data_IF_904613403710
#
_entry.id   IF_904613403710
#
_cell.length_a   1.000
_cell.length_b   1.000
_cell.length_c   1.000
_cell.angle_alpha   90.00
_cell.angle_beta   90.00
_cell.angle_gamma   90.00
#
_symmetry.space_group_name_H-M   'P 1'
#
loop_
_entity.id
_entity.type
_entity.pdbx_description
1 polymer ?
#
# COMPACT_ATOMS: atom_id res chain seq x y z
N UNK A 1 11.45 19.31 -7.26
CA UNK A 1 10.83 18.23 -6.37
C UNK A 1 9.22 18.44 -6.91
N UNK A 2 8.62 17.37 -7.46
CA UNK A 2 7.43 17.67 -7.95
C UNK A 2 6.52 16.11 -7.81
N UNK A 3 5.32 16.25 -7.95
CA UNK A 3 4.53 14.82 -7.93
C UNK A 3 4.42 14.11 -8.42
N UNK A 4 5.20 14.56 -9.95
CA UNK A 4 5.22 13.40 -11.09
C UNK A 4 6.62 12.86 -10.92
N UNK A 5 7.33 13.83 -10.01
CA UNK A 5 9.03 12.62 -9.89
C UNK A 5 8.46 11.84 -8.69
N UNK A 6 7.41 11.98 -7.71
CA UNK A 6 7.66 11.03 -6.57
C UNK A 6 6.36 9.88 -7.22
N UNK A 7 5.29 9.88 -7.84
CA UNK A 7 4.75 8.54 -8.88
C UNK A 7 6.00 7.90 -9.27
N UNK A 8 6.65 8.42 -10.35
CA UNK A 8 7.89 7.96 -11.23
C UNK A 8 8.97 7.07 -10.29
N UNK A 9 9.34 7.65 -9.29
CA UNK A 9 10.58 7.09 -8.13
C UNK A 9 10.00 5.63 -7.59
N UNK A 10 8.53 5.36 -7.41
CA UNK A 10 8.10 4.84 -7.01
C UNK A 10 7.47 3.41 -8.18
N UNK A 11 7.43 4.15 -9.29
CA UNK A 11 6.73 3.07 -10.60
C UNK A 11 7.79 1.66 -11.01
N UNK A 12 6.85 0.77 -11.26
CA UNK A 12 7.78 -0.84 -11.93
C UNK A 12 8.44 0.00 -13.59
N UNK A 13 7.47 0.67 -14.32
CA UNK A 13 7.88 0.97 -15.47
C UNK A 13 8.00 2.43 -16.09
N UNK A 14 8.70 3.01 -16.72
CA UNK A 14 7.95 3.88 -17.41
C UNK A 14 6.79 4.14 -17.99
N UNK A 15 6.32 3.54 -18.68
CA UNK A 15 4.99 3.39 -19.23
C UNK A 15 3.72 3.56 -17.89
N UNK A 16 4.13 2.67 -16.95
CA UNK A 16 3.01 2.31 -16.07
C UNK A 16 3.23 3.83 -15.08
N UNK A 17 4.43 4.27 -14.99
CA UNK A 17 5.17 5.82 -14.70
C UNK A 17 3.88 6.62 -15.32
N UNK A 18 3.86 7.05 -16.42
CA UNK A 18 3.15 7.88 -17.32
C UNK A 18 1.85 7.79 -17.46
N UNK A 19 1.24 6.84 -17.43
CA UNK A 19 0.17 6.32 -16.90
C UNK A 19 -0.52 6.79 -15.83
N UNK A 20 -0.03 6.29 -14.82
CA UNK A 20 -0.44 6.98 -13.30
C UNK A 20 -0.40 8.32 -13.25
N UNK A 21 1.01 9.13 -13.46
CA UNK A 21 0.86 10.68 -14.05
C UNK A 21 -0.09 11.13 -14.34
N UNK A 22 -0.37 10.89 -15.82
CA UNK A 22 -1.52 11.40 -16.32
C UNK A 22 -2.71 11.44 -15.67
N UNK A 23 -3.05 10.31 -14.74
CA UNK A 23 -4.44 9.89 -14.02
C UNK A 23 -4.49 10.79 -12.91
N UNK A 24 -3.30 10.64 -12.42
CA UNK A 24 -3.31 11.56 -11.10
C UNK A 24 -3.59 13.13 -11.78
N UNK A 25 -2.42 13.79 -12.75
CA UNK A 25 -2.96 15.25 -13.32
C UNK A 25 -3.91 15.45 -13.60
N UNK A 26 -4.96 14.72 -14.08
CA UNK A 26 -6.64 14.64 -14.78
C UNK A 26 -7.50 14.72 -13.82
N UNK A 27 -6.46 14.13 -12.20
CA UNK A 27 -7.83 13.97 -11.43
C UNK A 27 -7.62 14.81 -9.88
N UNK A 28 -5.94 15.54 -10.40
CA UNK A 28 -5.24 16.32 -9.05
C UNK A 28 -7.00 17.32 -7.88
N UNK A 29 -7.12 17.80 -8.53
CA UNK A 29 -8.28 18.72 -7.62
C UNK A 29 -9.70 17.85 -6.84
N UNK A 30 -9.87 16.64 -7.45
CA UNK A 30 -10.55 15.82 -6.56
C UNK A 30 -9.96 15.07 -5.75
N UNK A 31 -8.97 14.25 -6.19
CA UNK A 31 -7.70 13.85 -5.31
C UNK A 31 -6.80 14.87 -3.77
N UNK A 32 -7.19 15.96 -4.16
CA UNK A 32 -6.61 16.81 -3.14
C UNK A 32 -7.90 16.93 -2.05
N UNK A 33 -9.18 17.28 -2.79
CA UNK A 33 -10.13 17.11 -1.97
C UNK A 33 -10.46 15.91 -1.19
N UNK A 34 -10.35 14.74 -1.74
CA UNK A 34 -10.27 13.34 -0.93
C UNK A 34 -9.00 13.47 -0.05
N UNK A 35 -8.45 14.56 0.43
CA UNK A 35 -7.15 14.65 1.20
C UNK A 35 -5.49 14.45 0.74
N UNK A 36 -5.30 14.31 -0.37
CA UNK A 36 -3.65 13.80 -1.10
C UNK A 36 -3.38 15.63 -0.74
N UNK A 37 -3.47 16.11 0.05
CA UNK A 37 -2.95 17.70 0.26
C UNK A 37 -1.77 17.97 0.75
N UNK A 38 -0.50 17.04 0.95
CA UNK A 38 0.33 17.35 2.17
C UNK A 38 1.39 16.73 1.39
N UNK A 39 2.47 16.91 1.86
CA UNK A 39 3.43 15.94 1.10
C UNK A 39 3.84 14.80 1.60
N UNK A 40 3.34 14.79 3.17
CA UNK A 40 3.67 13.01 4.21
C UNK A 40 2.49 11.80 3.29
N UNK A 41 1.15 12.98 3.34
CA UNK A 41 0.08 11.85 2.80
C UNK A 41 0.69 11.75 1.52
N UNK A 42 0.46 12.29 0.38
CA UNK A 42 1.19 11.97 -0.88
C UNK A 42 2.40 11.12 -0.85
N UNK A 43 3.22 11.21 -0.33
CA UNK A 43 4.26 10.41 -0.17
C UNK A 43 3.79 8.69 -0.02
N UNK A 44 3.14 8.45 1.32
CA UNK A 44 2.34 7.11 2.05
C UNK A 44 1.22 6.88 0.72
N UNK A 45 0.58 7.78 0.20
CA UNK A 45 0.09 7.37 -0.90
C UNK A 45 0.44 6.68 -2.37
N UNK A 46 1.68 6.89 -2.89
CA UNK A 46 2.40 6.66 -3.72
C UNK A 46 3.00 5.20 -3.29
N UNK A 47 4.04 5.14 -2.05
CA UNK A 47 4.21 4.11 -2.00
C UNK A 47 3.61 2.86 -1.70
N UNK A 48 2.48 3.17 -1.10
CA UNK A 48 1.14 2.41 -0.07
C UNK A 48 0.80 1.73 -1.92
N UNK A 49 0.34 2.64 -2.91
CA UNK A 49 -0.35 2.14 -3.99
C UNK A 49 0.77 1.56 -4.59
N UNK A 50 1.98 1.59 -4.82
CA UNK A 50 3.10 1.02 -5.75
C UNK A 50 3.53 -0.55 -4.99
N UNK A 51 3.59 -0.15 -3.81
CA UNK A 51 3.68 -1.83 -3.24
C UNK A 51 2.28 -2.85 -3.34
N UNK A 52 1.30 -2.23 -3.40
CA UNK A 52 -0.01 -3.19 -3.51
C UNK A 52 0.19 -3.51 -4.99
N UNK A 53 0.38 -2.79 -6.20
CA UNK A 53 0.16 -2.57 -7.36
C UNK A 53 1.28 -3.02 -8.37
N UNK A 54 2.22 -3.62 -7.76
CA UNK A 54 3.90 -3.96 -7.98
C UNK A 54 4.18 -2.41 -9.05
N UNK A 55 4.12 -1.94 -8.40
CA UNK A 55 4.98 -0.57 -9.08
C UNK A 55 3.81 0.28 -10.29
N UNK A 56 2.52 -0.27 -9.96
CA UNK A 56 1.17 0.38 -10.87
C UNK A 56 1.72 -0.48 -12.37
N UNK A 57 1.73 -1.85 -12.22
CA UNK A 57 1.76 -2.62 -13.16
C UNK A 57 0.42 -3.44 -12.91
N UNK A 58 -0.10 -3.51 -12.02
CA UNK A 58 -1.67 -4.74 -11.27
C UNK A 58 -2.53 -4.00 -11.06
N UNK A 59 -3.46 -3.82 -11.63
CA UNK A 59 -4.94 -3.15 -11.48
C UNK A 59 -5.91 -4.53 -11.26
N UNK A 60 -5.78 -5.18 -11.95
CA UNK A 60 -6.77 -6.48 -11.80
C UNK A 60 -6.12 -7.88 -11.05
N UNK A 61 -6.42 -8.36 -9.96
CA UNK A 61 -6.41 -9.95 -9.86
C UNK A 61 -6.81 -10.76 -11.11
N UNK A 62 -5.76 -11.85 -11.29
CA UNK A 62 -6.05 -12.21 -12.72
C UNK A 62 -6.97 -14.02 -12.03
N UNK A 63 -6.80 -13.94 -11.18
CA UNK A 63 -7.20 -15.68 -10.32
C UNK A 63 -6.90 -16.95 -11.23
N UNK A 64 -5.63 -16.72 -12.22
CA UNK A 64 -5.13 -18.31 -12.55
C UNK A 64 -4.42 -18.55 -12.16
N UNK A 65 -4.87 -19.79 -10.83
CA UNK A 65 -3.89 -20.64 -9.96
C UNK A 65 -3.82 -21.84 -10.31
N UNK A 66 -3.37 -22.81 -9.91
CA UNK A 66 -2.84 -24.46 -9.87
C UNK A 66 -4.01 -24.68 -8.96
N UNK A 67 -3.85 -26.68 -9.35
CA UNK A 67 -5.15 -27.07 -8.19
C UNK A 67 -4.10 -26.81 -6.73
N UNK A 68 -2.56 -27.14 -6.71
CA UNK A 68 -1.91 -26.67 -6.18
C UNK A 68 -1.52 -25.79 -5.07
N UNK A 69 -1.76 -24.42 -5.88
CA UNK A 69 -1.74 -23.35 -5.48
C UNK A 69 -2.94 -22.70 -4.80
N UNK A 70 -4.13 -23.46 -5.22
CA UNK A 70 -5.66 -23.05 -4.77
C UNK A 70 -5.64 -23.51 -3.56
N UNK A 71 -4.93 -24.81 -3.02
CA UNK A 71 -5.15 -25.44 -1.65
C UNK A 71 -4.33 -24.67 -0.30
N UNK A 72 -3.06 -23.80 -1.12
CA UNK A 72 -2.34 -23.33 -0.04
C UNK A 72 -3.01 -21.98 -0.39
N UNK A 73 -3.46 -21.51 -1.17
CA UNK A 73 -3.69 -19.63 -0.79
C UNK A 73 -5.06 -19.89 -0.38
N UNK A 74 -6.05 -20.69 -1.12
CA UNK A 74 -7.35 -20.85 -0.59
C UNK A 74 -8.20 -21.93 -0.23
N UNK A 75 -7.02 -22.55 0.48
CA UNK A 75 -7.44 -24.13 1.28
C UNK A 75 -8.99 -23.82 2.13
N UNK A 76 -9.33 -22.93 2.32
CA UNK A 76 -10.65 -22.66 3.17
C UNK A 76 -11.89 -23.19 2.17
N UNK A 77 -11.53 -22.31 0.68
CA UNK A 77 -12.68 -22.97 -0.20
C UNK A 77 -12.29 -23.72 -1.06
N UNK A 78 -11.20 -24.49 -1.25
CA UNK A 78 -10.93 -25.20 -1.79
C UNK A 78 -10.29 -26.38 -1.04
N UNK A 79 -10.20 -27.45 -0.45
CA UNK A 79 -10.04 -28.22 0.76
C UNK A 79 -9.58 -29.58 0.53
N UNK A 80 -9.70 -30.12 -0.92
CA UNK A 80 -9.49 -31.00 -0.74
C UNK A 80 -9.10 -31.06 -2.69
N UNK A 81 -8.00 -32.10 -3.03
CA UNK A 81 -7.34 -31.99 -4.25
C UNK A 81 -8.32 -32.36 -5.62
N UNK A 82 -9.54 -33.04 -5.24
CA UNK A 82 -10.66 -33.07 -6.12
C UNK A 82 -11.28 -31.45 -6.64
N UNK A 83 -11.90 -30.76 -5.16
CA UNK A 83 -12.58 -29.91 -5.72
C UNK A 83 -11.15 -28.41 -6.41
N UNK A 84 -10.03 -28.83 -5.85
CA UNK A 84 -8.96 -27.77 -6.16
C UNK A 84 -8.95 -28.02 -7.81
N UNK A 85 -8.92 -29.29 -8.22
CA UNK A 85 -8.63 -29.97 -9.71
C UNK A 85 -10.02 -29.21 -10.87
N UNK A 86 -10.88 -29.27 -10.28
CA UNK A 86 -12.25 -28.99 -10.96
C UNK A 86 -11.85 -27.58 -11.01
N UNK A 87 -11.29 -26.90 -10.21
CA UNK A 87 -11.28 -25.46 -10.82
C UNK A 87 -10.04 -24.64 -11.35
N UNK A 88 -9.30 -25.69 -11.15
CA UNK A 88 -7.99 -24.88 -11.74
C UNK A 88 -8.12 -24.66 -13.05
N UNK A 89 -6.95 -23.34 -12.90
CA UNK A 89 -6.98 -22.49 -14.35
C UNK A 89 -8.53 -21.69 -14.84
N UNK A 90 -9.54 -21.36 -13.76
CA UNK A 90 -10.82 -21.30 -14.34
C UNK A 90 -10.82 -19.49 -13.33
N UNK A 91 -10.47 -18.86 -13.77
CA UNK A 91 -10.41 -17.61 -12.96
C UNK A 91 -11.87 -17.49 -12.47
N UNK A 92 -12.90 -17.29 -13.34
CA UNK A 92 -14.05 -16.81 -13.01
C UNK A 92 -15.06 -17.14 -11.98
N UNK A 93 -14.71 -19.03 -11.89
CA UNK A 93 -15.27 -20.28 -11.59
C UNK A 93 -14.55 -20.02 -10.00
N UNK A 94 -13.05 -19.76 -9.80
CA UNK A 94 -12.28 -19.63 -8.82
C UNK A 94 -12.54 -17.98 -8.17
N UNK A 95 -12.89 -17.22 -8.43
CA UNK A 95 -13.44 -15.87 -8.18
C UNK A 95 -14.89 -16.06 -7.62
N UNK A 96 -15.59 -17.06 -7.90
CA UNK A 96 -17.01 -17.16 -7.43
C UNK A 96 -17.47 -18.07 -6.73
N UNK A 97 -16.07 -18.80 -6.73
CA UNK A 97 -16.23 -19.57 -5.03
C UNK A 97 -15.46 -18.90 -3.84
N UNK A 98 -14.47 -18.13 -3.93
CA UNK A 98 -13.65 -17.60 -2.83
C UNK A 98 -14.57 -16.28 -2.18
N UNK A 99 -15.30 -15.49 -3.56
CA UNK A 99 -15.53 -13.95 -2.77
C UNK A 99 -17.25 -14.72 -2.86
N UNK A 100 -17.93 -15.74 -3.25
CA UNK A 100 -19.26 -16.07 -3.34
C UNK A 100 -19.82 -15.60 -1.58
N UNK A 101 -21.13 -15.37 -1.70
CA UNK A 101 -22.28 -14.96 -0.42
C UNK A 101 -20.96 -13.86 0.60
N UNK A 102 -20.05 -13.18 0.50
CA UNK A 102 -18.85 -12.28 0.85
C UNK A 102 -19.63 -10.95 0.06
N UNK A 103 -19.15 -9.91 1.57
CA UNK A 103 -18.91 -8.64 0.58
C UNK A 103 -20.09 -8.01 0.04
N UNK A 104 -20.94 -8.35 0.16
CA UNK A 104 -22.55 -7.94 -0.67
C UNK A 104 -22.56 -8.57 -1.96
N UNK A 105 -22.06 -9.70 -2.04
CA UNK A 105 -22.12 -10.40 -3.55
C UNK A 105 -23.00 -11.65 -3.17
N UNK A 106 -23.92 -11.78 -3.74
CA UNK A 106 -24.67 -13.22 -4.41
C UNK A 106 -23.83 -14.45 -4.07
N UNK A 107 -24.54 -15.55 -4.03
CA UNK A 107 -24.06 -17.25 -3.98
C UNK A 107 -22.58 -17.12 -5.08
N UNK A 108 -21.85 -18.12 -5.64
CA UNK A 108 -21.10 -18.36 -6.32
C UNK A 108 -21.60 -18.53 -7.32
N UNK A 109 -22.97 -19.19 -7.64
CA UNK A 109 -24.07 -19.02 -9.13
C UNK A 109 -24.44 -17.54 -9.89
N UNK A 110 -24.26 -16.76 -8.99
CA UNK A 110 -24.45 -15.23 -9.43
C UNK A 110 -23.32 -14.71 -10.10
N UNK A 111 -22.51 -14.95 -10.17
CA UNK A 111 -21.36 -14.33 -10.93
C UNK A 111 -20.66 -13.03 -10.13
N UNK A 112 -21.17 -12.91 -9.23
CA UNK A 112 -21.12 -11.77 -8.32
C UNK A 112 -19.24 -11.68 -7.73
N UNK A 113 -19.03 -12.53 -7.56
CA UNK A 113 -17.65 -13.06 -6.72
C UNK A 113 -16.41 -12.27 -8.00
N UNK A 114 -16.90 -13.18 -9.31
CA UNK A 114 -15.70 -12.38 -10.79
C UNK A 114 -15.89 -11.22 -11.50
N UNK A 115 -17.04 -10.99 -11.09
CA UNK A 115 -17.81 -9.58 -11.18
C UNK A 115 -17.11 -8.12 -10.32
N UNK A 116 -17.29 -8.28 -8.95
CA UNK A 116 -16.88 -7.61 -8.06
C UNK A 116 -15.48 -7.82 -7.56
N UNK A 117 -14.32 -8.72 -8.29
CA UNK A 117 -13.13 -9.02 -8.21
C UNK A 117 -12.26 -8.20 -7.64
N UNK A 118 -10.97 -8.48 -6.80
CA UNK A 118 -10.26 -6.78 -6.64
C UNK A 118 -9.21 -6.46 -7.83
N UNK A 119 -9.63 -5.08 -8.18
CA UNK A 119 -9.24 -4.05 -8.45
C UNK A 119 -8.47 -2.98 -8.33
N UNK A 120 -7.95 -1.72 -9.30
CA UNK A 120 -6.94 -0.47 -8.57
C UNK A 120 -6.57 -1.13 -7.88
N UNK A 121 -5.50 -0.06 -7.53
CA UNK A 121 -4.30 0.09 -6.74
C UNK A 121 -4.27 -0.49 -5.35
N UNK A 122 -5.41 -0.17 -4.69
CA UNK A 122 -5.54 -0.99 -3.65
C UNK A 122 -6.55 -2.55 -3.37
N UNK A 123 -6.22 -2.86 -4.48
CA UNK A 123 -7.52 -4.01 -4.54
C UNK A 123 -8.79 -4.00 -3.66
N UNK A 124 -9.83 -2.89 -4.41
CA UNK A 124 -11.32 -3.10 -3.86
C UNK A 124 -11.45 -4.04 -4.65
N UNK A 125 -12.36 -5.00 -3.85
CA UNK A 125 -13.04 -6.56 -3.51
C UNK A 125 -14.72 -5.98 -2.92
N UNK A 126 -15.61 -6.52 -3.78
CA UNK A 126 -16.71 -7.44 -3.54
C UNK A 126 -17.86 -5.92 -3.26
N UNK A 127 -19.06 -6.47 -4.27
CA UNK A 127 -20.18 -5.62 -4.45
C UNK A 127 -20.59 -4.54 -3.49
N UNK A 128 -20.25 -4.78 -2.25
CA UNK A 128 -20.82 -3.61 -1.26
C UNK A 128 -19.73 -2.65 -1.01
N UNK A 129 -18.73 -2.81 -1.19
CA UNK A 129 -17.39 -2.29 -1.07
C UNK A 129 -17.07 -1.14 -3.05
N UNK A 130 -17.92 -1.59 -3.72
CA UNK A 130 -18.07 -1.15 -5.67
C UNK A 130 -19.12 -0.30 -5.43
N UNK A 131 -20.06 -0.30 -4.39
CA UNK A 131 -21.24 0.90 -4.48
C UNK A 131 -20.73 1.66 -3.74
N UNK A 132 -20.40 1.49 -1.90
CA UNK A 132 -20.05 2.20 -1.35
C UNK A 132 -19.09 3.42 -1.70
N UNK A 133 -17.59 2.52 -2.23
CA UNK A 133 -16.64 3.66 -3.15
C UNK A 133 -17.10 4.07 -4.09
N UNK A 134 -17.64 3.85 -5.55
CA UNK A 134 -18.21 4.19 -6.45
C UNK A 134 -19.35 5.46 -5.91
N UNK A 135 -19.95 5.52 -5.42
CA UNK A 135 -20.65 6.94 -4.80
C UNK A 135 -20.13 7.76 -4.12
N UNK A 136 -19.23 7.36 -3.51
CA UNK A 136 -18.18 8.31 -2.72
C UNK A 136 -17.23 9.31 -3.64
N UNK A 137 -17.03 8.50 -4.85
CA UNK A 137 -16.55 9.28 -6.04
C UNK A 137 -16.87 9.61 -7.64
N UNK A 138 -18.37 9.56 -6.70
CA UNK A 138 -19.45 10.11 -8.00
C UNK A 138 -19.71 9.24 -9.37
N UNK A 139 -18.94 7.53 -9.36
CA UNK A 139 -18.80 7.02 -10.40
C UNK A 139 -20.39 5.14 -10.12
N UNK A 140 -20.47 4.69 -11.11
CA UNK A 140 -21.31 3.36 -10.97
C UNK A 140 -20.47 2.44 -11.10
N UNK A 141 -19.63 2.15 -9.64
CA UNK A 141 -19.03 0.70 -10.20
C UNK A 141 -19.82 -0.04 -9.76
N UNK A 142 -20.95 -0.65 -9.41
CA UNK A 142 -21.49 -1.68 -9.73
C UNK A 142 -21.78 -1.99 -11.10
N UNK A 143 -22.71 -0.96 -11.42
CA UNK A 143 -22.94 -1.06 -13.16
C UNK A 143 -21.77 -1.65 -13.86
N UNK A 144 -21.07 -0.62 -13.42
CA UNK A 144 -19.25 -0.34 -14.67
C UNK A 144 -17.98 -1.23 -13.66
N UNK A 145 -18.23 -2.37 -13.19
CA UNK A 145 -16.84 -2.53 -12.13
C UNK A 145 -15.50 -2.49 -12.90
N UNK A 146 -15.52 -2.38 -14.12
CA UNK A 146 -13.88 -2.69 -14.74
C UNK A 146 -13.12 -1.56 -14.62
N UNK A 147 -14.02 -0.11 -14.43
CA UNK A 147 -13.68 1.57 -14.29
C UNK A 147 -12.75 1.41 -12.88
N UNK A 148 -13.22 0.40 -11.81
CA UNK A 148 -11.73 0.43 -10.45
C UNK A 148 -10.68 0.13 -11.23
N UNK A 149 -10.12 -0.39 -12.08
CA UNK A 149 -8.95 -0.81 -12.58
C UNK A 149 -8.65 0.39 -13.80
N UNK A 150 -9.42 1.24 -14.39
CA UNK A 150 -8.96 2.76 -14.84
C UNK A 150 -7.95 2.99 -13.71
N UNK A 151 -6.80 4.01 -14.27
CA UNK A 151 -5.92 4.20 -13.60
C UNK A 151 -6.14 6.04 -12.53
N UNK A 152 -7.21 6.35 -13.23
CA UNK A 152 -7.93 7.78 -12.55
C UNK A 152 -8.62 7.45 -11.76
N UNK A 153 -9.65 6.18 -11.86
CA UNK A 153 -10.33 5.85 -10.72
C UNK A 153 -9.76 4.98 -9.36
N UNK A 154 -8.60 4.55 -10.12
CA UNK A 154 -7.88 3.64 -9.12
C UNK A 154 -7.45 4.54 -8.40
N UNK A 155 -7.36 5.34 -8.57
CA UNK A 155 -5.88 6.87 -7.54
C UNK A 155 -7.51 7.36 -6.91
N UNK A 156 -8.53 7.84 -7.19
CA UNK A 156 -9.92 8.13 -6.61
C UNK A 156 -9.82 7.12 -5.32
N UNK A 157 -10.41 5.74 -5.55
CA UNK A 157 -10.55 4.61 -4.88
C UNK A 157 -9.59 4.50 -3.74
N UNK A 158 -8.26 4.31 -3.96
CA UNK A 158 -7.50 4.25 -2.96
C UNK A 158 -6.70 5.56 -1.78
N UNK A 159 -6.76 6.86 -2.51
CA UNK A 159 -6.98 8.06 -1.91
C UNK A 159 -8.27 8.19 -1.03
N UNK A 160 -9.38 7.74 -1.16
CA UNK A 160 -10.58 7.62 -0.65
C UNK A 160 -10.67 6.54 0.49
N UNK A 161 -9.84 5.51 -0.12
CA UNK A 161 -9.64 4.19 1.03
C UNK A 161 -9.12 4.62 2.37
N UNK A 162 -7.80 4.64 2.02
CA UNK A 162 -6.48 6.02 2.99
C UNK A 162 -7.33 6.99 3.85
N UNK A 163 -8.41 7.79 3.33
CA UNK A 163 -9.31 8.92 3.96
C UNK A 163 -10.15 8.49 4.89
N UNK A 164 -10.22 7.31 4.35
CA UNK A 164 -12.13 6.09 5.24
C UNK A 164 -11.83 5.09 6.03
N UNK A 165 -10.80 4.19 5.80
CA UNK A 165 -10.76 3.10 6.72
C UNK A 165 -10.05 3.76 7.48
N UNK A 166 -10.32 3.61 9.45
CA UNK A 166 -9.73 3.60 10.26
C UNK A 166 -8.86 2.31 11.06
N UNK A 167 -8.35 2.57 11.67
CA UNK A 167 -7.50 1.59 12.61
C UNK A 167 -7.18 2.79 13.94
N UNK A 168 -7.03 2.07 14.88
CA UNK A 168 -6.78 2.98 16.42
C UNK A 168 -7.51 4.19 16.32
N UNK A 169 -9.16 4.26 15.97
CA UNK A 169 -9.83 5.78 15.94
C UNK A 169 -8.87 6.52 14.15
N UNK A 170 -7.98 6.25 14.14
CA UNK A 170 -7.44 6.90 13.08
C UNK A 170 -7.55 6.70 11.77
N UNK A 171 -7.18 7.61 10.37
CA UNK A 171 -7.40 6.74 9.41
C UNK A 171 -5.76 6.53 8.24
N UNK A 172 -5.68 6.50 7.79
CA UNK A 172 -4.23 5.85 7.01
C UNK A 172 -3.78 7.29 6.80
N UNK A 173 -4.49 8.53 6.30
CA UNK A 173 -3.56 9.59 6.14
C UNK A 173 -3.71 10.23 7.02
N UNK A 174 -4.30 10.47 8.27
CA UNK A 174 -4.26 10.84 9.20
C UNK A 174 -2.93 10.00 10.04
N UNK A 175 -2.59 8.60 9.74
CA UNK A 175 -1.18 7.95 10.37
C UNK A 175 0.15 8.66 9.69
N UNK A 176 -0.36 8.93 8.34
CA UNK A 176 0.64 9.38 7.20
C UNK A 176 1.29 10.88 7.51
N UNK A 177 0.45 11.76 8.62
CA UNK A 177 0.72 13.35 8.94
C UNK A 177 2.11 12.77 9.93
N UNK A 178 1.65 11.85 10.69
CA UNK A 178 2.72 10.96 11.96
C UNK A 178 3.65 10.90 11.72
N UNK A 179 4.36 10.27 10.44
CA UNK A 179 4.84 9.27 9.78
C UNK A 179 4.89 8.30 10.45
N UNK A 180 3.62 7.77 10.86
CA UNK A 180 3.58 5.97 11.34
C UNK A 180 3.39 5.19 10.03
N UNK A 181 4.31 4.81 9.54
CA UNK A 181 4.55 4.08 8.40
C UNK A 181 3.92 2.67 8.20
N UNK A 182 3.97 2.56 9.72
CA UNK A 182 3.50 1.20 10.69
C UNK A 182 2.11 0.89 10.66
N UNK A 183 1.49 2.20 11.27
CA UNK A 183 0.35 2.02 11.27
C UNK A 183 -1.09 2.33 9.95
N UNK A 184 -0.08 3.18 8.69
CA UNK A 184 -0.87 3.11 7.77
C UNK A 184 -0.69 1.59 6.81
N UNK A 185 0.58 0.77 7.31
CA UNK A 185 0.71 -0.20 6.70
C UNK A 185 -0.84 -1.34 7.18
N UNK A 186 -0.18 -1.23 8.45
CA UNK A 186 -2.10 -1.86 9.32
C UNK A 186 -3.39 -1.40 8.96
N UNK A 187 -3.43 -0.21 8.45
CA UNK A 187 -4.68 0.05 7.85
C UNK A 187 -5.20 -0.40 6.35
N UNK A 188 -4.03 -0.54 5.74
CA UNK A 188 -4.28 -1.11 4.53
C UNK A 188 -4.38 -2.64 4.18
N UNK A 189 -3.00 -3.06 4.93
CA UNK A 189 -3.34 -4.52 4.28
C UNK A 189 -3.65 -5.51 5.83
N UNK A 190 -4.34 -4.70 6.52
CA UNK A 190 -4.46 -5.58 8.27
C UNK A 190 -3.45 -6.15 8.93
N UNK A 191 -2.32 -6.35 8.10
CA UNK A 191 -0.95 -6.70 9.25
C UNK A 191 -0.08 -6.20 8.96
N UNK A 192 1.75 -6.70 9.01
CA UNK A 192 2.70 -5.94 8.62
C UNK A 192 3.54 -6.29 7.49
N UNK A 193 2.30 -7.17 6.05
CA UNK A 193 3.20 -8.02 5.37
C UNK A 193 3.93 -6.89 4.34
N UNK A 194 4.83 -7.00 3.85
CA UNK A 194 5.47 -6.14 2.90
C UNK A 194 6.52 -4.83 3.55
N UNK A 195 5.81 -4.56 4.69
CA UNK A 195 6.44 -2.74 5.17
C UNK A 195 7.58 -2.75 4.89
N UNK A 196 9.06 -3.38 5.12
CA UNK A 196 10.07 -2.57 4.76
C UNK A 196 9.94 -1.87 2.98
N UNK A 197 9.40 -2.89 2.34
CA UNK A 197 9.10 -2.28 0.97
C UNK A 197 8.22 -1.41 0.77
N UNK A 198 7.45 -1.22 1.93
CA UNK A 198 6.28 -0.02 1.93
C UNK A 198 7.05 1.34 2.48
N UNK A 199 7.66 1.42 3.34
CA UNK A 199 8.50 2.12 3.79
C UNK A 199 9.66 2.60 3.12
N UNK A 200 10.38 1.82 2.14
CA UNK A 200 11.31 1.80 0.91
C UNK A 200 10.35 3.15 0.15
N UNK A 201 9.41 2.36 -0.72
CA UNK A 201 9.02 3.31 -1.78
C UNK A 201 7.95 4.98 -1.25
N UNK A 202 7.54 4.98 0.40
CA UNK A 202 7.31 6.08 0.62
C UNK A 202 8.15 6.68 1.04
N UNK A 203 9.78 6.44 1.39
CA UNK A 203 11.02 7.21 1.55
C UNK A 203 11.23 8.05 0.13
N UNK A 204 11.11 7.13 -0.87
CA UNK A 204 11.49 7.46 -2.45
C UNK A 204 10.23 8.43 -2.85
N UNK A 205 9.46 8.46 -2.47
CA UNK A 205 8.44 9.55 -3.19
C UNK A 205 8.48 10.53 -2.21
N UNK A 206 8.47 10.50 -0.56
CA UNK A 206 8.87 11.91 -0.52
C UNK A 206 10.05 12.43 -0.23
N UNK A 207 11.48 11.74 -0.92
CA UNK A 207 12.54 12.65 -1.22
C UNK A 207 12.22 13.22 -2.64
N UNK A 208 11.16 12.28 -3.36
CA UNK A 208 10.94 13.27 -5.14
C UNK A 208 10.04 14.18 -4.41
N UNK A 209 9.46 14.26 -3.61
CA UNK A 209 8.27 15.48 -3.14
C UNK A 209 8.75 16.81 -2.65
N UNK A 210 9.92 16.69 -2.35
CA UNK A 210 10.88 17.99 -1.89
C UNK A 210 10.77 18.08 -0.35
N UNK A 211 10.39 16.68 -0.03
CA UNK A 211 10.88 16.58 1.47
C UNK A 211 11.94 16.70 1.71
N UNK A 212 12.74 17.62 2.75
CA UNK A 212 13.75 17.56 3.27
C UNK A 212 14.32 15.81 3.69
N UNK A 213 15.31 15.76 3.46
CA UNK A 213 15.81 14.42 3.48
C UNK A 213 15.33 14.00 5.28
N UNK A 214 14.67 13.17 5.09
CA UNK A 214 14.02 12.53 6.75
C UNK A 214 14.65 11.74 7.01
N UNK A 215 15.19 11.56 8.64
CA UNK A 215 15.75 10.26 9.08
C UNK A 215 15.15 9.00 8.57
N UNK A 216 15.67 8.10 8.02
CA UNK A 216 15.87 6.81 7.74
C UNK A 216 14.63 6.23 8.78
N UNK A 217 13.66 5.33 8.18
CA UNK A 217 12.76 4.58 8.98
C UNK A 217 13.45 4.27 10.14
N UNK A 218 12.65 4.06 11.53
CA UNK A 218 13.06 3.80 12.94
C UNK A 218 13.93 2.30 12.76
N UNK A 219 13.69 1.20 12.26
CA UNK A 219 14.07 0.21 11.30
C UNK A 219 15.51 0.48 11.10
N UNK A 220 15.66 1.03 10.10
CA UNK A 220 17.07 1.32 9.49
C UNK A 220 17.66 2.17 10.41
N UNK A 221 17.01 2.66 11.10
CA UNK A 221 18.40 3.68 12.19
C UNK A 221 18.33 2.80 13.29
N UNK A 222 17.62 1.85 13.87
CA UNK A 222 18.12 0.64 15.20
C UNK A 222 19.43 -0.23 13.94
N UNK A 223 19.03 -0.57 12.74
CA UNK A 223 20.35 -1.24 12.20
C UNK A 223 22.17 -0.13 12.13
N UNK A 224 21.51 0.71 11.67
CA UNK A 224 22.82 1.82 11.38
C UNK A 224 23.53 1.71 12.59
N UNK A 225 22.51 1.93 14.08
CA UNK A 225 23.16 2.20 15.42
C UNK A 225 24.16 0.75 15.87
N UNK A 226 23.34 -0.42 15.04
CA UNK A 226 23.69 -1.38 15.61
C UNK A 226 25.27 -1.66 15.32
N UNK A 227 25.21 -1.34 13.77
CA UNK A 227 26.56 -1.58 12.84
C UNK A 227 27.72 -1.07 13.49
N UNK A 228 27.31 0.32 13.77
CA UNK A 228 28.00 1.37 14.34
C UNK A 228 28.23 1.41 15.98
N UNK A 229 27.97 0.03 15.73
CA UNK A 229 28.31 -0.54 17.83
C UNK A 229 27.61 0.03 18.79
N UNK A 230 26.17 0.74 18.69
CA UNK A 230 25.52 1.15 19.78
C UNK A 230 24.44 0.19 19.95
N UNK A 231 23.58 0.13 20.87
CA UNK A 231 22.66 -0.73 21.21
C UNK A 231 21.40 -0.22 21.46
N UNK A 232 20.63 0.03 19.94
CA UNK A 232 19.46 0.40 19.88
C UNK A 232 18.02 -0.55 20.50
N UNK A 233 18.40 -1.31 21.20
CA UNK A 233 17.30 -2.53 21.83
C UNK A 233 16.99 -3.57 20.38
N UNK A 234 16.15 -4.24 20.44
CA UNK A 234 15.49 -5.10 19.56
C UNK A 234 15.38 -4.37 17.93
N UNK A 235 16.13 -4.63 16.94
CA UNK A 235 15.82 -4.16 15.67
C UNK A 235 14.17 -4.55 14.94
N UNK A 236 13.08 -3.94 15.57
CA UNK A 236 11.63 -3.83 15.59
C UNK A 236 11.14 -2.81 14.77
N UNK A 237 11.76 -1.78 14.44
CA UNK A 237 10.69 -0.56 13.85
C UNK A 237 9.94 0.26 15.12
N UNK A 238 10.04 -0.06 15.83
CA UNK A 238 9.36 0.55 16.94
C UNK A 238 10.70 1.58 17.98
N UNK A 239 10.29 3.17 17.93
CA UNK A 239 10.75 4.11 18.80
C UNK A 239 10.70 4.21 20.22
N UNK A 240 11.83 2.93 20.46
CA UNK A 240 11.75 2.45 22.15
C UNK A 240 12.67 3.79 23.03
N UNK A 241 12.70 3.34 24.01
CA UNK A 241 13.35 3.92 25.26
C UNK A 241 14.91 3.98 24.55
N UNK A 242 15.10 2.79 24.63
CA UNK A 242 16.95 2.35 24.11
C UNK A 242 17.28 2.79 22.85
N UNK A 243 16.51 2.57 21.53
CA UNK A 243 15.92 3.17 20.46
C UNK A 243 16.92 5.00 20.22
N UNK A 244 16.07 5.51 21.22
CA UNK A 244 16.01 7.22 21.45
C UNK A 244 17.57 7.21 22.43
N UNK A 245 18.23 6.62 23.40
CA UNK A 245 19.10 6.89 24.11
C UNK A 245 20.33 6.33 22.94
N UNK A 246 20.06 5.78 22.03
CA UNK A 246 20.79 4.78 21.45
C UNK A 246 21.20 6.32 20.18
N UNK A 247 20.41 6.70 19.99
CA UNK A 247 20.43 8.03 19.04
C UNK A 247 20.98 9.10 19.36
N UNK A 248 20.62 9.34 21.04
CA UNK A 248 21.68 10.28 21.42
C UNK A 248 22.72 10.18 21.49
N UNK A 249 23.13 9.10 22.01
CA UNK A 249 25.04 8.50 22.09
C UNK A 249 25.58 9.14 20.91
N UNK A 250 25.04 8.47 19.82
CA UNK A 250 25.23 8.33 18.42
C UNK A 250 25.83 9.88 18.01
N UNK A 251 24.78 10.63 18.39
CA UNK A 251 24.53 12.26 18.05
C UNK A 251 25.57 13.10 18.77
N UNK A 252 25.92 12.50 20.16
CA UNK A 252 27.12 13.08 21.42
C UNK A 252 28.41 12.62 20.34
N UNK A 253 28.56 11.07 20.51
CA UNK A 253 29.73 10.55 19.16
C UNK A 253 30.80 11.29 18.51
N UNK A 254 29.36 11.60 17.52
CA UNK A 254 29.62 12.07 15.88
C UNK A 254 29.44 13.83 16.07
N UNK A 255 29.04 14.38 16.97
CA UNK A 255 28.64 15.81 17.13
C UNK A 255 27.84 15.96 15.97
N UNK A 256 26.89 15.34 15.32
CA UNK A 256 26.25 15.38 14.18
C UNK A 256 24.69 15.09 15.04
N UNK A 257 23.72 15.83 14.41
CA UNK A 257 22.19 15.53 14.51
C UNK A 257 20.89 15.27 13.86
N UNK A 258 20.15 14.64 13.83
CA UNK A 258 19.15 14.75 12.79
C UNK A 258 19.46 13.60 11.44
N UNK A 259 19.02 14.02 10.47
CA UNK A 259 19.85 13.41 9.39
C UNK A 259 20.79 12.94 8.86
N UNK A 260 21.87 13.65 9.68
CA UNK A 260 23.56 13.97 9.00
C UNK A 260 23.82 13.33 9.81
N UNK A 261 23.31 12.70 11.14
CA UNK A 261 23.62 11.51 11.93
C UNK A 261 23.66 10.17 10.97
N UNK A 262 22.48 9.77 10.21
CA UNK A 262 22.27 8.95 9.47
C UNK A 262 23.14 8.89 8.72
N UNK A 263 23.48 9.73 8.02
CA UNK A 263 24.25 9.62 6.87
C UNK A 263 25.58 9.24 7.23
N UNK A 264 25.88 9.98 8.66
CA UNK A 264 27.24 9.90 9.17
C UNK A 264 27.31 8.56 9.62
N UNK A 265 26.16 7.37 10.15
CA UNK A 265 26.31 6.10 10.53
C UNK A 265 26.51 5.39 9.12
N UNK A 266 25.56 5.57 8.49
CA UNK A 266 25.89 4.92 7.06
C UNK A 266 27.43 4.82 6.30
N UNK A 267 28.55 6.11 6.93
CA UNK A 267 29.84 5.75 6.68
C UNK A 267 30.85 4.99 7.16
N UNK A 268 30.38 4.19 8.68
CA UNK A 268 30.70 4.07 9.80
C UNK A 268 30.56 2.68 10.16
N UNK A 269 29.76 2.14 10.08
CA UNK A 269 29.42 0.50 9.89
C UNK A 269 29.22 -0.12 8.44
#
# INVERSE_FOLDING_TARGET
>A
MSIEAAIAAVAGSTSAADAAIQAWTANAKKLEALGANNPARLAAIFGQCAHESGGYLHRFENLNYSASSLQRVFRKYFPTAAIAQDYHRQPERIANRAYGDRMGNGPESSGDGYRYRGRGYLQLTGKASYDSFGRAIGLDLVKDPDLAADPGTAWLVAVHYMASRRRSGRTALEWADDGDHRMVTLVINGGTHGLPDREMRTARAAAALGGAAKEPPVIEQQRLLLAAGFNPGPVDGLMGKKTRAAIAAAAEKFGVKGVALFDKLRSVG
#
